data_IF_471369388225
#
_entry.id   IF_471369388225
#
_cell.length_a   1.000
_cell.length_b   1.000
_cell.length_c   1.000
_cell.angle_alpha   90.00
_cell.angle_beta   90.00
_cell.angle_gamma   90.00
#
_symmetry.space_group_name_H-M   'P 1'
#
loop_
_entity.id
_entity.type
_entity.pdbx_description
1 polymer ?
#
# COMPACT_ATOMS: atom_id res chain seq x y z
N UNK A 1 4.15 12.99 12.01
CA UNK A 1 4.08 12.92 10.21
C UNK A 1 2.55 13.93 10.23
N UNK A 2 2.52 13.88 9.38
CA UNK A 2 0.91 14.86 9.04
C UNK A 2 -0.13 14.17 9.06
N UNK A 3 -1.43 14.91 9.46
CA UNK A 3 -2.67 13.82 9.50
C UNK A 3 -2.94 12.57 7.95
N UNK A 4 -2.34 14.28 7.11
CA UNK A 4 -2.87 13.52 5.66
C UNK A 4 -2.01 12.09 5.39
N UNK A 5 -0.38 11.95 6.03
CA UNK A 5 -0.05 10.95 5.45
C UNK A 5 -0.16 9.65 6.79
N UNK A 6 -0.58 10.04 7.82
CA UNK A 6 -1.45 9.12 8.87
C UNK A 6 -2.41 8.40 8.20
N UNK A 7 -3.42 9.35 8.17
CA UNK A 7 -4.97 8.89 7.20
C UNK A 7 -4.17 7.56 6.01
N UNK A 8 -3.54 8.01 5.26
CA UNK A 8 -2.64 7.54 4.37
C UNK A 8 -2.33 5.63 4.84
N UNK A 9 -1.83 5.64 5.53
CA UNK A 9 -1.02 4.51 6.14
C UNK A 9 -2.42 3.65 7.10
N UNK A 10 -3.21 4.63 7.93
CA UNK A 10 -4.39 3.63 8.50
C UNK A 10 -5.30 3.30 7.09
N UNK A 11 -5.52 3.89 6.09
CA UNK A 11 -6.35 2.88 5.23
C UNK A 11 -5.54 1.95 4.62
N UNK A 12 -4.16 1.90 4.72
CA UNK A 12 -3.12 0.90 3.98
C UNK A 12 -3.55 -0.47 5.01
N UNK A 13 -3.88 -0.37 6.31
CA UNK A 13 -3.89 -1.23 7.84
C UNK A 13 -5.01 -1.61 7.36
N UNK A 14 -5.99 -0.94 7.13
CA UNK A 14 -7.36 -1.74 6.53
C UNK A 14 -7.39 -2.74 5.71
N UNK A 15 -6.88 -2.32 4.75
CA UNK A 15 -6.91 -3.17 3.49
C UNK A 15 -5.49 -4.28 3.88
N UNK A 16 -4.88 -4.46 4.68
CA UNK A 16 -3.90 -5.49 4.74
C UNK A 16 -3.96 -6.47 4.42
N UNK A 17 -5.10 -7.20 4.88
CA UNK A 17 -4.98 -8.38 4.84
C UNK A 17 -5.14 -8.70 3.69
N UNK A 18 -6.55 -7.92 2.46
CA UNK A 18 -6.26 -8.54 1.27
C UNK A 18 -5.44 -8.11 0.19
N UNK A 19 -4.30 -6.72 0.95
CA UNK A 19 -3.00 -6.72 0.00
C UNK A 19 -2.42 -8.24 0.20
N UNK A 20 -2.59 -8.47 1.59
CA UNK A 20 -1.88 -10.20 1.90
C UNK A 20 -2.20 -11.16 0.77
N UNK A 21 -3.60 -11.26 0.61
CA UNK A 21 -4.45 -12.18 -0.22
C UNK A 21 -4.02 -11.83 -1.67
N UNK A 22 -3.90 -11.12 -2.03
CA UNK A 22 -3.88 -10.55 -3.54
C UNK A 22 -2.46 -10.82 -3.86
N UNK A 23 -1.37 -10.49 -3.25
CA UNK A 23 0.38 -11.09 -3.21
C UNK A 23 0.07 -13.03 -3.40
N UNK A 24 -0.91 -13.40 -2.89
CA UNK A 24 -0.73 -15.07 -2.86
C UNK A 24 -2.09 -15.75 -3.90
N UNK A 25 -2.73 -14.56 -4.82
CA UNK A 25 -3.43 -14.88 -5.14
C UNK A 25 -2.75 -16.05 -6.48
N UNK A 26 -3.88 -17.31 -6.97
CA UNK A 26 -2.87 -17.77 -7.75
C UNK A 26 -3.52 -17.88 -9.68
N UNK A 27 -4.58 -17.19 -9.73
CA UNK A 27 -5.04 -16.75 -11.13
C UNK A 27 -5.58 -15.11 -11.14
N UNK A 28 -6.28 -14.77 -12.24
CA UNK A 28 -6.06 -13.45 -12.31
C UNK A 28 -7.54 -13.17 -12.39
N UNK A 29 -8.76 -14.58 -12.27
CA UNK A 29 -9.93 -13.92 -11.50
C UNK A 29 -10.02 -13.86 -10.40
N UNK A 30 -9.40 -14.16 -9.59
CA UNK A 30 -9.10 -14.21 -7.69
C UNK A 30 -9.20 -12.73 -7.52
N UNK A 31 -7.58 -12.41 -8.30
CA UNK A 31 -6.72 -10.85 -8.26
C UNK A 31 -7.98 -10.14 -8.47
N UNK A 32 -8.84 -10.22 -9.68
CA UNK A 32 -9.56 -9.03 -10.11
C UNK A 32 -10.50 -9.20 -8.79
N UNK A 33 -11.01 -9.80 -8.10
CA UNK A 33 -12.31 -10.13 -6.94
C UNK A 33 -11.36 -8.99 -5.65
N UNK A 34 -10.35 -9.54 -6.33
CA UNK A 34 -9.55 -8.74 -4.27
C UNK A 34 -9.23 -6.96 -5.11
N UNK A 35 -8.94 -7.27 -6.21
CA UNK A 35 -8.49 -5.55 -6.46
C UNK A 35 -9.31 -4.77 -6.57
N UNK A 36 -11.00 -5.63 -7.12
CA UNK A 36 -11.88 -4.44 -6.63
C UNK A 36 -12.82 -3.97 -5.31
N UNK A 37 -11.94 -4.64 -4.63
CA UNK A 37 -12.38 -4.65 -3.25
C UNK A 37 -11.21 -3.19 -2.25
N UNK A 38 -10.37 -3.87 -3.11
CA UNK A 38 -8.97 -2.73 -2.52
C UNK A 38 -8.53 -1.19 -3.30
N UNK A 39 -8.70 -1.33 -5.06
CA UNK A 39 -8.39 -0.25 -5.45
C UNK A 39 -8.69 0.89 -5.19
N UNK A 40 -9.93 1.62 -4.62
CA UNK A 40 -10.46 2.72 -4.58
C UNK A 40 -9.26 3.11 -2.85
N UNK A 41 -9.39 2.58 -1.77
CA UNK A 41 -9.10 2.60 -0.95
C UNK A 41 -6.89 2.69 -0.95
N UNK A 42 -6.71 1.78 -1.86
CA UNK A 42 -4.71 1.94 -1.80
C UNK A 42 -4.70 3.13 -2.79
N UNK A 43 -5.88 3.92 -3.66
CA UNK A 43 -5.85 5.08 -4.62
C UNK A 43 -5.79 6.25 -3.64
N UNK A 44 -6.76 6.15 -2.31
CA UNK A 44 -7.31 7.07 -1.67
C UNK A 44 -6.04 7.02 -0.68
N UNK A 45 -4.88 6.29 -0.66
CA UNK A 45 -3.82 5.95 0.67
C UNK A 45 -2.87 7.08 -0.33
N UNK A 46 -2.60 6.99 -1.67
CA UNK A 46 -2.05 7.32 -2.54
C UNK A 46 -2.03 9.30 -2.42
N UNK A 47 -3.00 9.22 -2.65
CA UNK A 47 -3.45 10.74 -2.67
C UNK A 47 -3.08 11.53 -1.10
N UNK A 48 -3.78 10.55 -0.18
CA UNK A 48 -3.11 11.16 1.01
C UNK A 48 -1.65 11.56 1.49
N UNK A 49 -0.79 10.34 1.23
CA UNK A 49 0.61 10.24 1.09
C UNK A 49 1.30 11.22 0.37
N UNK A 50 0.38 11.37 -1.08
CA UNK A 50 0.90 12.41 -1.97
C UNK A 50 1.39 13.81 -1.81
N UNK A 51 -0.01 14.41 -0.42
CA UNK A 51 -0.05 15.60 0.23
C UNK A 51 0.40 15.67 1.80
N UNK A 52 0.74 14.68 2.53
CA UNK A 52 1.21 14.59 3.99
C UNK A 52 2.71 14.37 3.40
N UNK A 53 3.16 14.44 5.01
CA UNK A 53 4.55 14.79 5.07
C UNK A 53 4.67 12.92 6.49
N UNK A 54 5.90 12.49 6.05
CA UNK A 54 5.97 11.32 6.64
C UNK A 54 7.26 10.46 6.98
N UNK A 55 7.56 9.21 7.37
CA UNK A 55 9.32 8.75 6.65
C UNK A 55 8.72 7.83 5.40
N UNK A 56 9.80 7.59 4.65
CA UNK A 56 9.67 7.09 3.46
C UNK A 56 8.82 7.02 3.10
N UNK A 57 8.24 8.57 2.28
CA UNK A 57 7.29 8.70 1.64
C UNK A 57 7.44 8.68 0.43
N UNK A 58 8.59 8.97 -0.46
CA UNK A 58 8.49 8.39 -1.67
C UNK A 58 8.31 7.74 -1.73
N UNK A 59 8.98 6.53 -1.32
CA UNK A 59 9.22 5.60 -1.56
C UNK A 59 7.71 4.74 -1.43
N UNK A 60 6.83 5.04 -0.37
CA UNK A 60 5.74 4.56 -0.38
C UNK A 60 4.64 5.22 -1.80
N UNK A 61 4.81 6.40 -1.94
CA UNK A 61 3.84 6.64 -2.81
C UNK A 61 4.52 6.08 -4.40
N UNK A 62 5.67 6.05 -4.48
CA UNK A 62 6.38 5.20 -5.93
C UNK A 62 5.22 4.17 -5.99
N UNK A 63 5.54 2.61 -4.91
CA UNK A 63 5.21 1.60 -4.60
C UNK A 63 3.36 1.44 -4.71
N UNK A 64 2.97 3.01 -4.18
CA UNK A 64 1.72 2.59 -4.57
C UNK A 64 0.86 3.48 -5.61
N UNK A 65 1.60 4.67 -6.55
CA UNK A 65 1.31 4.71 -7.74
C UNK A 65 1.78 3.57 -8.44
N UNK A 66 2.66 2.59 -8.57
CA UNK A 66 2.78 1.57 -9.03
C UNK A 66 1.95 0.56 -8.81
N UNK A 67 1.50 0.13 -7.89
CA UNK A 67 0.26 -0.80 -7.00
C UNK A 67 -0.89 -0.25 -8.27
N UNK A 68 -1.49 0.84 -8.22
CA UNK A 68 -2.76 1.39 -8.94
C UNK A 68 -2.60 1.39 -9.99
N UNK A 69 -1.36 1.22 -10.91
CA UNK A 69 -1.44 1.33 -12.07
C UNK A 69 -1.29 0.02 -12.57
N UNK A 70 -0.76 -1.22 -11.54
CA UNK A 70 -0.75 -2.83 -11.97
C UNK A 70 -1.99 -3.48 -11.99
N UNK A 71 -2.81 -2.52 -10.84
CA UNK A 71 -4.33 -3.06 -10.09
C UNK A 71 -5.13 -3.00 -11.35
N UNK A 72 -5.09 -2.01 -12.55
CA UNK A 72 -5.74 -1.27 -13.11
C UNK A 72 -5.72 -2.47 -14.87
N UNK A 73 -4.25 -2.69 -15.03
CA UNK A 73 -4.11 -3.53 -16.47
C UNK A 73 -4.13 -4.86 -15.92
N UNK A 74 -3.83 -5.25 -14.48
CA UNK A 74 -3.45 -6.86 -14.53
C UNK A 74 -3.24 -7.67 -14.96
N UNK A 75 -1.96 -6.67 -15.82
CA UNK A 75 -1.29 -7.64 -16.86
C UNK A 75 0.23 -8.50 -15.96
N UNK A 76 1.07 -7.98 -15.56
CA UNK A 76 1.44 -8.27 -14.97
C UNK A 76 1.56 -9.09 -13.41
N UNK A 77 1.40 -10.17 -12.99
CA UNK A 77 0.28 -10.66 -12.05
C UNK A 77 1.85 -10.74 -10.73
N UNK A 78 3.05 -10.83 -11.09
CA UNK A 78 4.47 -11.10 -10.66
C UNK A 78 4.92 -9.51 -10.16
N UNK A 79 5.03 -8.75 -10.88
CA UNK A 79 5.26 -7.62 -10.68
C UNK A 79 4.51 -6.50 -9.96
N UNK A 80 3.28 -6.69 -9.77
CA UNK A 80 1.76 -6.70 -8.77
C UNK A 80 2.06 -7.04 -7.10
N UNK A 81 2.61 -8.43 -7.24
CA UNK A 81 2.67 -9.10 -5.81
C UNK A 81 4.12 -8.74 -5.38
N UNK A 82 5.15 -8.20 -5.99
CA UNK A 82 6.37 -7.95 -5.73
C UNK A 82 6.49 -6.21 -4.76
N UNK A 83 5.60 -5.77 -5.77
CA UNK A 83 4.95 -4.09 -5.34
C UNK A 83 4.40 -4.10 -3.96
N UNK A 84 3.33 -5.63 -4.16
CA UNK A 84 2.60 -5.59 -2.74
C UNK A 84 3.52 -5.97 -1.43
N UNK A 85 4.64 -6.31 -1.69
CA UNK A 85 5.25 -7.24 -0.75
C UNK A 85 6.36 -5.83 -0.45
N UNK A 86 6.82 -5.02 -0.88
CA UNK A 86 7.34 -3.53 -1.19
C UNK A 86 6.84 -3.24 0.09
N UNK A 87 5.29 -2.45 -0.36
CA UNK A 87 4.52 -2.09 0.16
C UNK A 87 4.45 -2.02 1.35
N UNK A 88 3.74 -3.66 1.79
CA UNK A 88 3.80 -4.11 3.17
C UNK A 88 5.05 -4.49 4.48
N UNK A 89 6.35 -4.18 3.54
CA UNK A 89 6.91 -3.68 3.92
C UNK A 89 7.30 -2.35 4.65
N UNK A 90 7.23 -1.73 3.89
CA UNK A 90 7.11 0.24 3.59
C UNK A 90 6.04 0.55 5.39
N UNK A 91 4.94 -0.23 5.14
CA UNK A 91 4.33 0.15 6.39
C UNK A 91 4.84 -0.66 7.32
N UNK A 92 5.37 -0.85 7.42
CA UNK A 92 5.53 -1.64 8.80
C UNK A 92 7.52 -0.94 9.36
N UNK A 93 8.11 -0.23 8.16
CA UNK A 93 8.93 0.40 8.56
C UNK A 93 8.85 1.48 8.98
N UNK A 94 7.83 2.36 8.67
CA UNK A 94 6.84 3.26 9.34
C UNK A 94 6.59 3.36 10.53
N UNK A 95 6.10 2.07 10.82
CA UNK A 95 5.57 1.71 12.38
C UNK A 95 6.60 1.43 13.33
N UNK A 96 7.81 1.24 13.43
CA UNK A 96 8.81 1.07 13.70
C UNK A 96 9.33 2.35 14.02
N UNK A 97 9.62 3.35 12.71
CA UNK A 97 10.27 4.60 13.31
C UNK A 97 9.44 5.39 13.83
N UNK A 98 8.30 4.79 14.00
CA UNK A 98 7.16 6.06 14.71
C UNK A 98 7.08 5.44 16.66
N UNK A 99 6.88 4.22 16.40
CA UNK A 99 7.77 3.86 17.96
C UNK A 99 8.69 4.41 18.40
N UNK A 100 10.06 4.20 17.92
CA UNK A 100 11.11 5.02 18.17
C UNK A 100 10.75 6.13 18.65
N UNK A 101 10.54 6.86 17.99
CA UNK A 101 10.08 8.26 18.57
C UNK A 101 9.59 8.76 19.83
N UNK A 102 8.48 7.76 20.03
CA UNK A 102 7.82 7.86 21.26
C UNK A 102 8.46 7.23 22.47
N UNK A 103 9.83 7.16 22.60
CA UNK A 103 10.16 6.29 23.92
C UNK A 103 11.76 7.18 23.82
N UNK A 104 11.71 8.01 22.97
CA UNK A 104 12.79 9.18 23.39
C UNK A 104 12.20 10.55 23.94
#
# INVERSE_FOLDING_TARGET
MTKEFEIGINLLKRVQKELEELSQAQDRLEARRIVNTIVNPVTASAYQIRVGEGPYREELLESLLKLVKDMRELSDMNGMKETIKRLLQLVREVEEATAEKKEG
#
